data_IF_008648341359
#
_entry.id   IF_008648341359
#
_cell.length_a   1.000
_cell.length_b   1.000
_cell.length_c   1.000
_cell.angle_alpha   90.00
_cell.angle_beta   90.00
_cell.angle_gamma   90.00
#
_symmetry.space_group_name_H-M   'P 1'
#
loop_
_entity.id
_entity.type
_entity.pdbx_description
1 polymer ?
#
# COMPACT_ATOMS: atom_id res chain seq x y z
N UNK A 1 29.64 3.34 -27.57
CA UNK A 1 29.94 2.50 -26.53
C UNK A 1 28.13 1.86 -26.18
N UNK A 2 27.61 1.08 -27.14
CA UNK A 2 26.13 0.67 -27.08
C UNK A 2 25.27 0.95 -25.84
N UNK A 3 24.48 1.77 -25.16
CA UNK A 3 23.60 1.60 -24.46
C UNK A 3 22.38 0.31 -24.78
N UNK A 4 22.94 -0.82 -24.54
CA UNK A 4 21.96 -2.02 -24.53
C UNK A 4 20.86 -1.50 -23.25
N UNK A 5 19.67 -0.97 -24.17
CA UNK A 5 18.36 -0.51 -22.93
C UNK A 5 18.32 -1.90 -22.71
N UNK A 6 18.46 -2.50 -21.18
CA UNK A 6 18.57 -3.67 -20.87
C UNK A 6 16.54 -4.47 -20.92
N UNK A 7 16.50 -4.51 -21.42
CA UNK A 7 14.69 -4.95 -22.16
C UNK A 7 14.38 -6.08 -20.89
N UNK A 8 15.16 -6.74 -20.36
CA UNK A 8 14.79 -7.74 -19.01
C UNK A 8 13.32 -7.20 -18.42
N UNK A 9 12.13 -7.43 -18.56
CA UNK A 9 11.29 -7.11 -17.71
C UNK A 9 11.60 -7.28 -16.50
N UNK A 10 11.78 -5.88 -15.28
CA UNK A 10 12.09 -5.77 -14.20
C UNK A 10 11.05 -6.85 -12.92
N UNK A 11 11.44 -6.86 -12.12
CA UNK A 11 11.16 -7.76 -11.20
C UNK A 11 10.36 -6.88 -9.87
N UNK A 12 9.18 -6.94 -9.95
CA UNK A 12 8.29 -6.48 -9.01
C UNK A 12 7.93 -7.39 -8.03
N UNK A 13 7.59 -6.84 -7.02
CA UNK A 13 7.27 -7.27 -5.79
C UNK A 13 5.54 -6.55 -5.66
N UNK A 14 5.02 -7.83 -5.58
CA UNK A 14 3.05 -7.22 -4.86
C UNK A 14 2.64 -8.27 -3.50
N UNK A 15 2.24 -7.46 -2.60
CA UNK A 15 1.68 -8.15 -1.59
C UNK A 15 0.31 -8.10 -1.69
N UNK A 16 -0.53 -8.68 -1.20
CA UNK A 16 -2.03 -8.65 -1.18
C UNK A 16 -2.51 -7.90 0.31
N UNK A 17 -3.18 -6.89 0.56
CA UNK A 17 -3.46 -6.98 2.14
C UNK A 17 -4.98 -7.00 1.86
N UNK A 18 -6.11 -7.96 2.25
CA UNK A 18 -7.08 -8.32 1.73
C UNK A 18 -8.19 -7.42 2.08
N UNK A 19 -7.71 -6.69 3.75
CA UNK A 19 -8.77 -6.02 4.29
C UNK A 19 -9.54 -5.01 4.15
N UNK A 20 -10.71 -4.80 4.40
CA UNK A 20 -11.37 -3.58 4.60
C UNK A 20 -12.12 -3.01 5.81
N UNK A 21 -12.33 -1.85 5.99
CA UNK A 21 -12.83 -1.78 7.14
C UNK A 21 -14.75 -1.24 6.73
N UNK A 22 -14.73 -1.53 5.40
CA UNK A 22 -16.15 -1.08 4.78
C UNK A 22 -16.29 -1.84 3.26
N UNK A 23 -17.11 -2.39 2.88
CA UNK A 23 -17.08 -2.87 1.64
C UNK A 23 -18.06 -1.40 0.44
N UNK A 24 -17.35 -0.74 -0.50
CA UNK A 24 -17.35 0.46 -0.85
C UNK A 24 -18.62 -0.52 -2.16
N UNK A 25 -19.54 -0.20 -2.25
CA UNK A 25 -20.91 -0.36 -3.24
C UNK A 25 -20.46 -0.86 -4.95
N UNK A 26 -19.12 -0.02 -5.46
CA UNK A 26 -18.49 -0.40 -6.89
C UNK A 26 -17.66 -1.40 -6.99
N UNK A 27 -17.30 -1.59 -5.20
CA UNK A 27 -15.54 -2.21 -5.47
C UNK A 27 -16.11 -4.04 -5.98
N UNK A 28 -15.30 -4.65 -7.03
CA UNK A 28 -15.38 -5.67 -7.54
C UNK A 28 -13.98 -6.29 -7.00
N UNK A 29 -12.94 -5.81 -6.35
CA UNK A 29 -12.01 -6.97 -5.60
C UNK A 29 -11.89 -7.40 -4.73
N UNK A 30 -11.32 -7.99 -4.69
CA UNK A 30 -10.80 -9.08 -3.76
C UNK A 30 -10.38 -8.77 -2.15
N UNK A 31 -11.62 -8.53 -1.65
CA UNK A 31 -11.38 -7.42 -0.51
C UNK A 31 -12.53 -8.27 0.55
N UNK A 32 -12.14 -8.23 1.82
CA UNK A 32 -12.93 -8.50 2.80
C UNK A 32 -12.69 -7.96 4.09
N UNK A 33 -14.28 -7.86 4.54
CA UNK A 33 -14.95 -6.48 5.51
C UNK A 33 -14.40 -7.11 7.14
N UNK A 34 -13.35 -6.83 7.75
CA UNK A 34 -13.39 -6.48 9.15
C UNK A 34 -13.97 -5.88 9.72
N UNK A 35 -15.08 -6.40 11.29
CA UNK A 35 -15.53 -5.26 12.01
C UNK A 35 -14.49 -5.84 13.83
N UNK A 36 -13.73 -7.17 13.43
CA UNK A 36 -12.53 -6.65 14.60
C UNK A 36 -11.14 -6.74 13.95
N UNK A 37 -10.45 -5.68 14.53
CA UNK A 37 -9.09 -5.83 14.29
C UNK A 37 -8.55 -7.24 13.67
N UNK A 38 -7.66 -7.10 12.14
CA UNK A 38 -7.03 -8.39 12.02
C UNK A 38 -5.43 -8.21 13.07
N UNK A 39 -5.43 -9.49 13.21
CA UNK A 39 -4.01 -9.84 13.33
C UNK A 39 -3.10 -10.05 12.90
N UNK A 40 -2.30 -8.76 12.85
CA UNK A 40 -1.65 -8.20 12.04
C UNK A 40 -0.35 -8.86 12.18
N UNK A 41 0.06 -9.08 13.41
CA UNK A 41 1.16 -10.19 13.97
C UNK A 41 1.38 -11.21 13.19
N UNK A 42 0.14 -12.16 12.53
CA UNK A 42 -0.02 -13.08 12.44
C UNK A 42 -0.08 -13.27 10.28
N UNK A 43 -0.51 -12.44 10.19
CA UNK A 43 -0.84 -12.09 9.07
C UNK A 43 0.96 -11.36 8.26
N UNK A 44 1.57 -10.55 9.22
CA UNK A 44 3.04 -9.98 8.60
C UNK A 44 4.32 -11.71 9.31
N UNK A 45 3.62 -12.40 10.00
CA UNK A 45 4.49 -13.44 10.16
C UNK A 45 3.57 -14.42 8.75
N UNK A 46 2.96 -14.70 8.33
CA UNK A 46 2.33 -15.43 7.29
C UNK A 46 2.69 -14.46 5.35
N UNK A 47 3.06 -13.69 5.53
CA UNK A 47 4.19 -12.91 4.57
C UNK A 47 5.60 -13.02 4.48
N UNK A 48 5.86 -12.92 5.88
CA UNK A 48 7.73 -13.33 5.59
C UNK A 48 7.75 -15.22 5.08
N UNK A 49 6.78 -15.72 5.36
CA UNK A 49 6.65 -16.80 5.03
C UNK A 49 6.48 -17.33 3.38
N UNK A 50 5.77 -16.99 3.11
CA UNK A 50 5.17 -16.75 1.73
C UNK A 50 6.50 -15.81 0.66
N UNK A 51 6.98 -15.24 1.58
CA UNK A 51 8.47 -14.54 0.77
C UNK A 51 9.34 -15.01 0.47
N UNK A 52 9.74 -15.94 1.81
CA UNK A 52 10.84 -17.06 1.71
C UNK A 52 10.48 -18.30 0.79
N UNK A 53 9.44 -18.36 0.56
CA UNK A 53 9.02 -19.56 -0.43
C UNK A 53 9.10 -19.67 -1.42
N UNK A 54 8.79 -17.87 -2.21
CA UNK A 54 8.51 -17.19 -3.30
C UNK A 54 10.16 -17.00 -3.47
N UNK A 55 11.23 -16.44 -2.39
CA UNK A 55 12.79 -16.58 -3.00
C UNK A 55 13.13 -17.67 -3.81
N UNK A 56 12.61 -18.99 -3.07
CA UNK A 56 13.58 -20.29 -3.11
C UNK A 56 12.79 -20.57 -4.68
N UNK A 57 11.86 -20.20 -4.81
CA UNK A 57 10.88 -20.72 -6.25
C UNK A 57 11.66 -19.43 -7.53
N UNK A 58 11.97 -18.37 -7.16
CA UNK A 58 12.37 -17.44 -7.86
C UNK A 58 14.15 -17.57 -7.90
N UNK A 59 14.54 -17.46 -6.90
CA UNK A 59 15.63 -17.34 -6.96
C UNK A 59 16.13 -16.16 -6.85
N UNK A 60 17.87 -15.72 -6.91
CA UNK A 60 18.07 -14.33 -6.41
C UNK A 60 17.66 -13.46 -7.43
N UNK A 61 17.10 -12.44 -7.36
CA UNK A 61 16.71 -11.34 -7.83
C UNK A 61 17.12 -10.02 -7.58
N UNK A 62 16.86 -8.62 -8.33
CA UNK A 62 17.07 -7.55 -7.94
C UNK A 62 15.71 -6.71 -8.00
N UNK A 63 14.74 -6.50 -7.14
CA UNK A 63 13.86 -5.67 -7.20
C UNK A 63 13.40 -4.52 -7.81
N UNK A 64 12.53 -4.34 -8.67
CA UNK A 64 12.85 -2.59 -8.96
C UNK A 64 11.56 -2.28 -8.81
N UNK A 65 10.40 -2.50 -7.89
CA UNK A 65 9.57 -2.16 -7.10
C UNK A 65 8.75 -2.81 -6.28
N UNK A 66 7.92 -2.46 -5.82
CA UNK A 66 7.17 -3.22 -4.31
C UNK A 66 5.74 -1.94 -4.69
N UNK A 67 4.43 -2.81 -4.57
CA UNK A 67 3.73 -2.65 -4.46
C UNK A 67 2.82 -3.15 -3.62
N UNK A 68 2.17 -2.59 -1.80
CA UNK A 68 1.47 -3.42 -1.20
C UNK A 68 -0.26 -2.91 -1.70
N UNK A 69 -1.12 -3.36 -2.30
CA UNK A 69 -2.21 -3.47 -2.83
C UNK A 69 -3.44 -4.26 -2.17
N UNK A 70 -4.88 -4.00 -2.65
CA UNK A 70 -5.38 -5.32 -2.59
C UNK A 70 -6.90 -4.44 -1.96
N UNK A 71 -7.02 -4.81 -0.52
CA UNK A 71 -8.39 -3.96 -0.52
C UNK A 71 -8.42 -2.56 0.50
N UNK A 72 -7.51 -2.45 1.77
CA UNK A 72 -7.46 -1.48 2.29
C UNK A 72 -5.81 -1.46 2.89
N UNK A 73 -4.46 -1.13 2.47
CA UNK A 73 -3.32 -1.50 2.74
C UNK A 73 -2.88 -0.87 3.96
N UNK A 74 -3.60 0.50 3.67
CA UNK A 74 -3.70 1.75 4.89
C UNK A 74 -4.37 1.19 6.17
N UNK A 75 -4.60 0.02 6.25
CA UNK A 75 -4.81 0.12 7.72
C UNK A 75 -4.17 -1.03 7.94
N UNK A 76 -2.69 -1.25 7.25
CA UNK A 76 -1.88 -2.05 7.96
C UNK A 76 -1.32 -0.82 9.06
N UNK A 77 -0.55 -1.40 10.76
CA UNK A 77 0.03 -0.71 11.01
C UNK A 77 1.20 -0.37 10.19
N UNK A 78 2.16 0.66 10.74
CA UNK A 78 3.24 0.85 10.62
C UNK A 78 4.66 0.33 10.22
N UNK A 79 4.45 -0.89 11.69
CA UNK A 79 5.19 -1.71 12.04
C UNK A 79 4.99 -3.41 10.88
N UNK A 80 3.84 -3.46 10.57
CA UNK A 80 3.64 -4.00 9.76
C UNK A 80 4.07 -4.26 8.32
N UNK A 81 3.81 -3.22 7.99
CA UNK A 81 4.46 -2.25 6.47
C UNK A 81 5.88 -2.34 6.95
N UNK A 82 6.76 -2.16 7.80
CA UNK A 82 8.12 -2.07 7.93
C UNK A 82 8.55 -3.97 7.85
N UNK A 83 7.67 -4.61 8.46
CA UNK A 83 7.71 -5.89 8.74
C UNK A 83 8.05 -6.63 7.26
N UNK A 84 6.82 -6.52 6.72
CA UNK A 84 6.83 -6.86 4.79
C UNK A 84 8.11 -6.50 4.26
N UNK A 85 8.15 -5.04 4.17
CA UNK A 85 9.41 -5.13 3.22
C UNK A 85 11.03 -5.11 3.78
N UNK A 86 10.92 -5.45 5.24
CA UNK A 86 12.16 -5.88 5.26
C UNK A 86 12.36 -7.66 4.87
N UNK A 87 11.23 -7.85 5.15
CA UNK A 87 11.27 -9.41 4.61
C UNK A 87 11.35 -9.21 3.12
N UNK A 88 11.32 -8.32 2.30
CA UNK A 88 11.43 -8.31 1.01
C UNK A 88 12.76 -8.51 0.92
N UNK A 89 13.48 -7.05 1.37
CA UNK A 89 14.95 -6.98 1.54
C UNK A 89 15.80 -7.79 2.18
N UNK A 90 15.26 -9.03 2.73
CA UNK A 90 16.11 -9.94 3.34
C UNK A 90 16.13 -11.30 2.36
N UNK A 91 14.99 -11.09 1.77
CA UNK A 91 14.84 -12.39 0.58
C UNK A 91 15.32 -11.52 -1.21
N UNK A 92 15.66 -10.32 -1.46
CA UNK A 92 16.27 -10.03 -2.50
C UNK A 92 16.73 -8.76 -2.25
N UNK A 93 17.82 -8.96 -3.28
CA UNK A 93 18.29 -7.17 -3.64
C UNK A 93 17.65 -5.96 -3.61
N UNK A 94 17.77 -5.26 -3.14
CA UNK A 94 16.71 -4.41 -3.12
C UNK A 94 17.53 -2.55 -3.34
N UNK A 95 18.10 -2.42 -4.78
CA UNK A 95 18.83 -0.84 -4.67
C UNK A 95 17.90 0.43 -4.12
N UNK A 96 18.67 1.06 -3.46
CA UNK A 96 17.85 2.57 -3.08
C UNK A 96 16.88 2.93 -4.37
N UNK A 97 16.00 3.71 -3.42
CA UNK A 97 15.26 4.86 -4.59
C UNK A 97 13.88 4.03 -5.63
N UNK A 98 14.12 3.09 -5.71
CA UNK A 98 13.33 1.79 -6.15
C UNK A 98 11.80 2.36 -5.66
N UNK A 99 10.78 2.17 -6.34
CA UNK A 99 9.14 3.01 -5.99
C UNK A 99 9.07 1.53 -4.92
N UNK A 100 8.44 2.47 -3.88
CA UNK A 100 7.76 1.52 -2.80
C UNK A 100 6.62 2.30 -2.70
N UNK A 101 5.09 1.41 -3.40
CA UNK A 101 3.76 1.77 -3.09
C UNK A 101 3.26 1.61 -2.41
N UNK A 102 2.00 1.95 -1.58
CA UNK A 102 1.07 1.11 -0.53
C UNK A 102 -0.31 2.37 -0.85
N UNK A 103 -1.67 1.28 -1.62
CA UNK A 103 -2.69 1.81 -1.74
C UNK A 103 -3.54 2.45 -0.37
N UNK A 104 -3.68 3.37 -0.24
CA UNK A 104 -4.80 4.07 0.70
C UNK A 104 -6.17 4.93 0.45
N UNK A 105 -6.53 4.71 1.33
CA UNK A 105 -8.35 5.81 1.17
C UNK A 105 -7.71 7.25 1.87
N UNK A 106 -8.58 8.15 1.03
CA UNK A 106 -8.42 9.14 1.28
C UNK A 106 -9.20 9.69 2.60
N UNK A 107 -9.21 9.09 3.82
CA UNK A 107 -9.78 9.31 4.85
C UNK A 107 -8.60 9.53 6.07
N UNK A 108 -9.46 10.59 7.12
CA UNK A 108 -8.24 11.17 8.05
C UNK A 108 -7.41 10.21 9.16
N UNK A 109 -8.00 9.09 9.77
CA UNK A 109 -7.72 8.41 10.24
C UNK A 109 -6.10 7.39 9.11
N UNK A 110 -6.57 7.21 8.34
CA UNK A 110 -5.25 6.30 7.25
C UNK A 110 -4.03 7.57 7.00
N UNK A 111 -4.91 8.77 7.15
CA UNK A 111 -3.36 10.00 6.58
C UNK A 111 -2.53 10.15 7.45
N UNK A 112 -3.29 10.13 9.01
CA UNK A 112 -2.16 10.12 9.99
C UNK A 112 -1.21 9.17 10.39
N UNK A 113 -1.06 7.80 9.37
CA UNK A 113 -0.01 6.90 9.13
C UNK A 113 0.73 7.23 8.20
N UNK A 114 0.45 8.16 7.63
CA UNK A 114 1.61 8.30 6.33
C UNK A 114 2.97 8.54 6.49
N UNK A 115 3.06 9.10 7.89
CA UNK A 115 4.40 9.37 8.40
C UNK A 115 4.88 8.47 9.38
N UNK A 116 4.27 7.20 9.51
CA UNK A 116 4.83 5.71 10.07
C UNK A 116 5.40 5.16 8.27
N UNK A 117 4.61 5.01 7.77
CA UNK A 117 5.00 4.35 6.30
C UNK A 117 5.53 4.81 5.51
N UNK A 118 6.43 6.24 5.84
CA UNK A 118 7.22 6.55 4.74
C UNK A 118 8.87 6.22 5.68
N UNK A 119 8.52 6.57 7.06
CA UNK A 119 9.43 5.94 8.09
C UNK A 119 10.13 4.28 8.24
N UNK A 120 8.59 3.80 7.41
CA UNK A 120 8.67 1.94 7.06
C UNK A 120 9.93 1.74 5.59
N UNK A 121 9.70 2.94 5.08
CA UNK A 121 10.23 2.92 3.13
C UNK A 121 9.18 2.92 2.49
N UNK A 122 8.01 3.56 2.20
CA UNK A 122 6.93 3.61 1.73
C UNK A 122 7.46 5.02 0.97
N UNK A 123 7.73 5.36 -0.47
CA UNK A 123 8.37 6.67 -0.45
C UNK A 123 7.14 6.75 -1.87
N UNK A 124 5.75 6.48 -2.17
CA UNK A 124 4.49 6.69 -2.78
C UNK A 124 3.63 6.34 -2.13
N UNK A 125 2.31 6.76 -2.45
CA UNK A 125 1.34 6.76 -2.18
C UNK A 125 0.35 6.57 -3.42
N UNK A 126 -1.01 5.46 -3.23
CA UNK A 126 -1.72 5.35 -4.55
C UNK A 126 -3.15 5.69 -3.78
N UNK A 127 -3.90 6.73 -3.37
CA UNK A 127 -4.75 7.21 -3.12
C UNK A 127 -6.41 7.30 -4.04
N UNK A 128 -6.96 6.12 -3.60
CA UNK A 128 -8.15 5.87 -3.81
C UNK A 128 -9.33 6.88 -3.76
N UNK A 129 -9.45 8.18 -4.67
CA UNK A 129 -10.23 8.83 -4.36
C UNK A 129 -11.73 8.69 -4.95
N UNK A 130 -11.66 8.42 -5.86
CA UNK A 130 -12.99 7.71 -6.60
C UNK A 130 -13.86 9.06 -7.48
N UNK A 131 -14.40 9.49 -6.49
CA UNK A 131 -14.88 10.73 -6.74
C UNK A 131 -14.98 11.76 -5.98
N UNK A 132 -14.93 13.14 -5.73
CA UNK A 132 -14.71 14.24 -4.97
C UNK A 132 -16.09 14.50 -4.03
N UNK A 133 -17.47 13.90 -4.48
CA UNK A 133 -18.47 14.23 -4.09
C UNK A 133 -19.28 12.70 -4.14
N UNK A 134 -20.30 12.67 -3.05
CA UNK A 134 -21.11 11.71 -2.94
C UNK A 134 -22.34 11.74 -3.73
N UNK A 135 -22.75 11.26 -4.82
CA UNK A 135 -24.15 12.12 -5.25
C UNK A 135 -25.73 11.34 -4.61
N UNK A 136 -25.41 10.91 -3.70
CA UNK A 136 -26.48 9.94 -2.83
C UNK A 136 -26.32 10.75 -1.06
N UNK A 137 -25.38 11.71 -1.15
CA UNK A 137 -25.04 12.27 0.71
C UNK A 137 -26.08 13.66 0.46
N UNK A 138 -26.75 13.95 1.52
CA UNK A 138 -26.78 15.44 2.26
C UNK A 138 -25.72 16.18 1.56
N UNK A 139 -25.78 17.65 1.41
CA UNK A 139 -25.20 18.93 1.08
C UNK A 139 -23.60 18.75 1.82
N UNK A 140 -24.66 18.74 3.20
CA UNK A 140 -23.56 19.41 4.15
C UNK A 140 -22.49 17.81 4.72
N UNK A 141 -22.82 16.76 4.33
CA UNK A 141 -21.90 15.43 4.84
C UNK A 141 -21.13 15.35 3.59
N UNK A 142 -21.53 15.68 2.26
CA UNK A 142 -20.92 15.88 0.76
C UNK A 142 -19.44 17.16 1.08
N UNK A 143 -19.73 18.01 1.89
CA UNK A 143 -18.77 19.05 2.24
C UNK A 143 -17.88 18.51 3.40
N UNK A 144 -17.98 17.99 4.53
CA UNK A 144 -17.34 17.38 5.20
C UNK A 144 -16.59 16.20 4.64
N UNK A 145 -16.89 15.62 3.64
CA UNK A 145 -16.01 14.21 2.97
C UNK A 145 -15.09 14.63 2.08
N UNK A 146 -15.38 15.94 1.14
CA UNK A 146 -14.37 16.89 0.36
C UNK A 146 -13.05 17.10 1.03
N UNK A 147 -13.70 17.78 2.48
CA UNK A 147 -12.45 18.32 2.90
C UNK A 147 -11.42 17.39 3.54
N UNK A 148 -11.87 16.41 3.87
CA UNK A 148 -11.56 15.33 4.24
C UNK A 148 -10.46 14.63 3.07
N UNK A 149 -11.05 14.52 2.28
CA UNK A 149 -9.73 13.77 0.89
C UNK A 149 -9.44 15.16 0.55
N UNK A 150 -9.27 16.42 0.30
CA UNK A 150 -8.29 17.59 -0.12
C UNK A 150 -7.06 17.26 1.18
N UNK A 151 -7.68 17.05 2.44
CA UNK A 151 -6.86 17.11 3.31
C UNK A 151 -5.72 16.04 3.41
N UNK A 152 -6.21 15.18 2.99
CA UNK A 152 -5.30 13.55 2.60
C UNK A 152 -4.42 13.84 1.71
N UNK A 153 -5.25 14.39 0.52
CA UNK A 153 -4.15 14.60 -0.55
C UNK A 153 -2.71 15.36 -0.33
N UNK A 154 -3.53 16.72 0.75
CA UNK A 154 -2.82 17.46 0.83
C UNK A 154 -1.57 16.48 1.93
N UNK A 155 -1.64 16.02 2.90
CA UNK A 155 -0.90 15.31 3.76
C UNK A 155 -0.29 14.44 2.91
N UNK A 156 -0.12 13.84 1.34
CA UNK A 156 0.16 12.55 1.14
C UNK A 156 1.02 13.06 0.18
N UNK A 157 0.91 14.69 -0.52
CA UNK A 157 2.05 15.69 -0.99
C UNK A 157 2.80 16.23 -0.18
N UNK A 158 2.45 16.69 0.47
CA UNK A 158 3.72 16.62 1.74
C UNK A 158 5.11 15.38 2.09
N UNK A 159 4.04 14.53 2.57
CA UNK A 159 4.79 13.71 3.49
C UNK A 159 5.52 12.68 1.97
N UNK A 160 5.14 12.71 0.90
CA UNK A 160 5.89 11.46 -0.27
C UNK A 160 5.27 12.59 -1.56
N UNK A 161 7.16 13.36 -1.45
CA UNK A 161 7.37 14.17 -2.54
C UNK A 161 8.01 13.54 -3.78
#
# INVERSE_FOLDING_TARGET
MSMLLDRAPGFGVYVHWPFCAAKCPYCDFNSHVRHQPVDQERFAAAFEAELATMRERTGPREVTSVFLGGGTPSLMKPETVARVLDAVAKNWTVPDGIEVTLEANPSSVEAERFRGYRAAGVNRVSLGVQGLFDIVQPAEEAQILVIQRLHAIGLAREIFP
#
